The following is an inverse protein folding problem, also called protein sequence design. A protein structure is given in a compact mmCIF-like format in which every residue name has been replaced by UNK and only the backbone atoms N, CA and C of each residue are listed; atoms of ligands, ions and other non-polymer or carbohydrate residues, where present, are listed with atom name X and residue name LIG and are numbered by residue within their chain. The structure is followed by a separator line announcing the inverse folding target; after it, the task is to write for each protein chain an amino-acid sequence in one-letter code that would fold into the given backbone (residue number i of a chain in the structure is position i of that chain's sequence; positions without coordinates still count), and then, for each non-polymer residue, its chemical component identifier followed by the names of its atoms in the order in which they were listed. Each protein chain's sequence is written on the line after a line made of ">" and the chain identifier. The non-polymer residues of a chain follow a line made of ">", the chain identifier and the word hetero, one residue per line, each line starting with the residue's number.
data_IF_171312919355
#
_entry.id   IF_171312919355
#
_cell.length_a   1.000
_cell.length_b   1.000
_cell.length_c   1.000
_cell.angle_alpha   90.00
_cell.angle_beta   90.00
_cell.angle_gamma   90.00
#
_symmetry.space_group_name_H-M   'P 1'
#
loop_
_entity.id
_entity.type
_entity.pdbx_description
1 polymer ?
#
# COMPACT_ATOMS: atom_id res chain seq x y z
N UNK A 1 26.81 -6.05 -3.20
CA UNK A 1 26.10 -5.05 -2.52
C UNK A 1 25.16 -5.53 -1.72
N UNK A 2 24.35 -5.02 -0.58
CA UNK A 2 23.94 -5.33 0.60
C UNK A 2 22.70 -6.00 0.05
N UNK A 3 21.43 -6.92 0.55
CA UNK A 3 20.21 -7.67 -0.71
C UNK A 3 19.36 -7.82 0.54
N UNK A 4 18.12 -6.93 0.38
CA UNK A 4 16.62 -7.52 0.85
C UNK A 4 15.89 -8.38 0.21
N UNK A 5 15.41 -9.42 0.71
CA UNK A 5 14.49 -9.72 0.02
C UNK A 5 13.16 -9.72 0.65
N UNK A 6 12.48 -9.66 0.71
CA UNK A 6 10.62 -9.27 1.19
C UNK A 6 9.77 -10.39 0.49
N UNK A 7 9.14 -11.39 1.40
CA UNK A 7 8.12 -12.19 0.59
C UNK A 7 7.14 -12.52 2.02
N UNK A 8 5.57 -12.43 1.47
CA UNK A 8 4.91 -12.87 2.62
C UNK A 8 3.49 -12.08 1.55
N UNK A 9 2.57 -11.32 2.01
CA UNK A 9 1.11 -11.66 1.91
C UNK A 9 0.39 -9.82 1.95
N UNK A 10 -0.03 -9.15 0.94
CA UNK A 10 -1.41 -8.75 1.48
C UNK A 10 -2.57 -9.51 1.97
N UNK A 11 -2.63 -9.82 3.46
CA UNK A 11 -3.82 -10.47 4.18
C UNK A 11 -5.32 -9.78 3.47
N UNK A 12 -5.38 -8.85 3.56
CA UNK A 12 -6.97 -8.16 3.20
C UNK A 12 -7.02 -6.30 4.13
N UNK A 13 -8.10 -6.01 4.12
CA UNK A 13 -8.32 -5.13 4.48
C UNK A 13 -10.46 -5.29 5.26
N UNK A 14 -10.06 -3.82 6.29
CA UNK A 14 -11.32 -4.12 7.39
C UNK A 14 -11.36 -2.64 7.58
N UNK A 15 -12.21 -1.97 8.02
CA UNK A 15 -12.85 -0.75 8.69
C UNK A 15 -13.29 0.12 7.60
N UNK A 16 -13.72 -0.39 6.34
CA UNK A 16 -13.76 0.58 5.20
C UNK A 16 -15.60 0.57 4.90
N UNK A 17 -16.26 1.50 4.55
CA UNK A 17 -17.43 1.43 4.56
C UNK A 17 -18.58 1.17 3.75
N UNK A 18 -17.88 -0.02 2.40
CA UNK A 18 -18.38 -1.04 1.89
C UNK A 18 -17.36 -2.35 1.51
N UNK A 19 -18.17 -3.25 1.34
CA UNK A 19 -17.15 -4.71 1.12
C UNK A 19 -17.52 -4.49 -0.76
N UNK A 20 -17.06 -5.35 -1.26
CA UNK A 20 -16.04 -5.67 -2.56
C UNK A 20 -15.20 -4.59 -2.95
N UNK A 21 -14.20 -5.21 -2.41
CA UNK A 21 -12.52 -4.50 -2.03
C UNK A 21 -11.63 -4.97 -2.85
N UNK A 22 -10.51 -3.78 -3.74
CA UNK A 22 -9.67 -4.51 -4.00
C UNK A 22 -8.52 -3.54 -3.95
N UNK A 23 -7.27 -3.93 -3.77
CA UNK A 23 -6.14 -3.27 -3.75
C UNK A 23 -4.72 -2.91 -4.65
N UNK A 24 -4.81 -2.13 -5.20
CA UNK A 24 -3.61 -1.53 -5.47
C UNK A 24 -2.54 -1.45 -5.07
N UNK A 25 -0.91 -1.67 -5.16
CA UNK A 25 0.02 -1.77 -4.51
C UNK A 25 1.48 -1.22 -4.96
N UNK A 26 2.12 -0.69 -4.53
CA UNK A 26 3.46 -1.04 -5.09
C UNK A 26 4.56 -0.47 -3.88
N UNK A 27 6.07 -0.71 -4.45
CA UNK A 27 7.15 -0.37 -3.79
C UNK A 27 7.58 0.67 -3.98
N UNK A 28 7.82 1.95 -2.77
CA UNK A 28 8.73 2.96 -3.74
C UNK A 28 10.40 2.50 -3.09
N UNK A 29 11.31 2.99 -3.86
CA UNK A 29 12.90 3.09 -3.33
C UNK A 29 13.57 4.44 -3.55
N UNK A 30 14.83 4.24 -2.69
CA UNK A 30 15.60 5.49 -3.12
C UNK A 30 16.43 5.62 -4.33
N UNK A 31 16.99 6.20 -4.96
CA UNK A 31 18.25 6.30 -5.68
C UNK A 31 18.66 4.85 -6.00
N UNK A 32 19.41 4.61 -4.31
CA UNK A 32 20.42 3.66 -3.95
C UNK A 32 20.49 1.89 -4.26
N UNK A 33 19.25 2.04 -4.74
CA UNK A 33 18.47 0.40 -4.75
C UNK A 33 17.95 0.32 -5.98
N UNK A 34 18.25 -1.09 -6.05
CA UNK A 34 18.33 -1.81 -7.79
C UNK A 34 17.14 -2.95 -7.73
N UNK A 35 15.86 -3.10 -8.08
CA UNK A 35 15.32 -4.57 -8.28
C UNK A 35 16.02 -4.95 -8.94
N UNK A 36 15.98 -5.95 -8.30
CA UNK A 36 16.77 -7.70 -9.05
C UNK A 36 15.83 -8.77 -9.44
N UNK A 37 14.91 -8.99 -8.59
CA UNK A 37 13.54 -9.59 -9.12
C UNK A 37 12.37 -9.48 -8.38
N UNK A 38 11.09 -10.23 -8.92
CA UNK A 38 10.10 -9.77 -8.28
C UNK A 38 9.08 -8.74 -8.76
N UNK A 39 7.71 -8.74 -7.91
CA UNK A 39 6.82 -7.29 -8.87
C UNK A 39 7.35 -6.29 -7.72
N UNK A 40 7.41 -4.93 -8.55
CA UNK A 40 7.41 -3.77 -7.62
C UNK A 40 6.32 -3.13 -7.38
N UNK A 41 5.38 -3.45 -7.95
CA UNK A 41 4.14 -2.60 -8.20
C UNK A 41 2.63 -4.25 -8.94
N UNK A 42 1.36 -3.85 -8.34
CA UNK A 42 0.64 -4.85 -8.73
C UNK A 42 -1.16 -4.53 -8.25
N UNK A 43 -1.68 -5.71 -8.39
CA UNK A 43 -3.20 -5.77 -8.07
C UNK A 43 -4.03 -6.65 -7.75
N UNK A 44 -4.77 -6.63 -6.64
CA UNK A 44 -5.23 -8.20 -5.93
C UNK A 44 -6.70 -8.41 -6.86
N UNK A 45 -6.88 -9.39 -6.62
CA UNK A 45 -8.42 -9.55 -6.97
C UNK A 45 -9.62 -8.91 -5.98
N UNK A 46 -10.82 -8.38 -6.84
CA UNK A 46 -11.99 -7.93 -5.71
C UNK A 46 -12.71 -9.22 -4.88
N UNK A 47 -12.56 -8.75 -3.51
CA UNK A 47 -13.05 -9.68 -2.80
C UNK A 47 -14.83 -9.14 -2.30
N UNK A 48 -15.86 -10.25 -2.12
CA UNK A 48 -16.73 -9.64 -1.86
C UNK A 48 -17.11 -10.71 -0.77
N UNK A 49 -17.17 -10.27 0.26
CA UNK A 49 -17.63 -10.72 1.34
C UNK A 49 -19.11 -10.91 1.71
N UNK A 50 -19.39 -12.04 2.20
CA UNK A 50 -21.25 -12.33 2.41
C UNK A 50 -21.48 -12.31 3.61
N UNK A 51 -20.70 -12.77 4.70
CA UNK A 51 -20.53 -12.62 5.73
C UNK A 51 -19.64 -11.45 6.76
N UNK A 52 -18.62 -11.13 6.53
CA UNK A 52 -17.65 -10.55 7.41
C UNK A 52 -17.46 -9.44 6.60
N UNK A 53 -16.99 -8.03 7.48
CA UNK A 53 -16.74 -6.90 7.36
C UNK A 53 -15.30 -6.77 6.95
N UNK A 54 -14.46 -8.19 6.70
CA UNK A 54 -13.20 -8.02 5.96
C UNK A 54 -12.84 -8.52 4.78
N UNK A 55 -12.56 -8.13 3.74
CA UNK A 55 -11.83 -8.44 2.51
C UNK A 55 -10.64 -8.95 2.47
N UNK A 56 -10.61 -10.34 2.19
CA UNK A 56 -9.33 -11.09 1.87
C UNK A 56 -9.12 -10.98 0.45
N UNK A 57 -7.85 -10.78 0.29
CA UNK A 57 -7.02 -10.91 -0.93
C UNK A 57 -5.64 -12.00 -1.13
N UNK A 58 -5.46 -12.31 0.88
CA UNK A 58 -4.05 -13.20 0.09
C UNK A 58 -3.23 -12.73 -0.87
N UNK A 59 -3.07 -12.06 -0.93
CA UNK A 59 -2.23 -11.41 -2.47
C UNK A 59 -0.57 -11.65 -2.03
N UNK A 60 -0.11 -12.61 -2.86
CA UNK A 60 1.51 -12.55 -2.54
C UNK A 60 2.30 -11.24 -3.01
N UNK A 61 3.32 -11.02 -2.01
CA UNK A 61 4.02 -10.41 -2.52
C UNK A 61 5.72 -10.68 -2.49
N UNK A 62 6.84 -10.64 -3.59
CA UNK A 62 8.11 -11.63 -3.25
C UNK A 62 8.31 -10.39 -4.19
N UNK A 63 9.12 -9.90 -3.48
CA UNK A 63 10.96 -8.82 -4.38
C UNK A 63 11.62 -8.61 -3.77
N UNK A 64 12.56 -8.47 -4.32
CA UNK A 64 13.83 -8.62 -4.38
C UNK A 64 14.75 -7.22 -4.35
N UNK A 65 15.60 -6.93 -3.27
CA UNK A 65 16.30 -5.76 -4.01
C UNK A 65 17.98 -5.80 -3.10
N UNK A 66 18.77 -5.21 -4.48
CA UNK A 66 20.06 -5.01 -4.08
C UNK A 66 20.26 -3.83 -3.70
N UNK A 67 20.89 -3.00 -2.84
CA UNK A 67 21.45 -1.54 -2.41
C UNK A 67 22.76 -1.35 -2.25
N UNK A 68 23.58 0.03 -2.20
CA UNK A 68 24.42 0.09 -2.11
C UNK A 68 24.58 0.98 -1.25
N UNK A 69 23.32 1.66 -0.05
CA UNK A 69 23.19 2.26 1.02
C UNK A 69 21.47 2.40 1.57
N UNK A 70 21.53 2.71 2.34
CA UNK A 70 20.33 2.78 3.66
C UNK A 70 19.17 3.88 3.31
N UNK A 71 19.72 4.86 2.70
CA UNK A 71 19.01 6.07 1.88
C UNK A 71 17.59 5.62 1.08
N UNK A 72 16.61 6.21 1.62
CA UNK A 72 14.95 5.70 0.78
C UNK A 72 15.06 4.07 1.13
N UNK A 73 15.07 3.40 2.28
CA UNK A 73 14.74 2.30 2.10
C UNK A 73 13.07 1.91 1.64
N UNK A 74 12.85 0.61 1.14
CA UNK A 74 11.73 0.40 0.57
C UNK A 74 10.42 0.90 1.79
N UNK A 75 9.94 1.78 0.67
CA UNK A 75 8.41 1.79 1.74
C UNK A 75 6.93 1.26 0.44
N UNK A 76 6.42 0.75 0.99
CA UNK A 76 5.00 -0.18 0.78
C UNK A 76 3.48 0.69 0.64
N UNK A 77 3.29 1.42 -0.08
CA UNK A 77 2.48 2.32 -1.10
C UNK A 77 1.05 1.48 -0.86
N UNK A 78 -0.49 1.73 -0.86
CA UNK A 78 -1.30 0.83 -1.16
C UNK A 78 -2.55 2.08 -1.49
N UNK A 79 -3.32 1.65 -2.36
CA UNK A 79 -4.68 2.10 -2.98
C UNK A 79 -5.85 1.17 -2.41
N UNK A 80 -6.58 1.29 -1.50
CA UNK A 80 -7.85 0.21 -1.75
C UNK A 80 -9.12 0.93 -2.51
N UNK A 81 -9.68 -0.02 -3.30
CA UNK A 81 -10.45 0.47 -4.82
C UNK A 81 -12.28 -0.49 -3.85
N UNK A 82 -13.02 0.41 -4.10
CA UNK A 82 -14.56 -0.54 -3.95
C UNK A 82 -14.96 -0.78 -5.39
N UNK A 83 -15.39 -1.67 -5.69
CA UNK A 83 -15.69 -1.99 -6.84
C UNK A 83 -17.63 -2.43 -6.79
N UNK A 84 -18.41 -1.79 -7.35
CA UNK A 84 -19.88 -1.80 -7.54
C UNK A 84 -20.24 -2.87 -8.06
N UNK A 85 -21.56 -3.31 -8.38
CA UNK A 85 -22.27 -4.39 -8.88
C UNK A 85 -22.14 -3.92 -10.15
N UNK A 86 -22.05 -2.74 -10.90
CA UNK A 86 -22.10 -2.40 -12.20
C UNK A 86 -20.29 -2.08 -13.06
N UNK A 87 -19.69 -2.80 -12.10
CA UNK A 87 -18.32 -2.90 -12.24
C UNK A 87 -17.52 -1.42 -12.14
N UNK A 88 -17.87 -0.36 -11.75
CA UNK A 88 -17.23 1.08 -11.46
C UNK A 88 -16.20 1.17 -10.27
N UNK A 89 -15.26 1.41 -10.06
CA UNK A 89 -14.35 1.51 -9.75
C UNK A 89 -14.32 2.84 -8.87
N UNK A 90 -14.64 2.58 -7.34
CA UNK A 90 -14.19 3.77 -6.48
C UNK A 90 -13.11 3.99 -5.40
N UNK A 91 -12.26 4.88 -5.76
CA UNK A 91 -11.32 5.13 -4.84
C UNK A 91 -11.90 5.19 -3.36
N UNK A 92 -11.37 4.41 -2.25
CA UNK A 92 -11.91 4.64 -0.77
C UNK A 92 -10.24 4.77 0.13
N UNK A 93 -9.44 4.64 -0.39
CA UNK A 93 -8.15 5.35 0.48
C UNK A 93 -6.61 4.95 -0.14
N UNK A 94 -5.88 5.81 0.08
CA UNK A 94 -4.22 5.58 -0.23
C UNK A 94 -3.67 5.53 1.66
N UNK A 95 -2.90 4.70 1.58
CA UNK A 95 -1.87 4.26 2.53
C UNK A 95 -0.46 4.05 2.27
N UNK A 96 0.61 3.88 2.82
CA UNK A 96 1.66 3.93 3.08
C UNK A 96 2.50 3.05 3.99
N UNK A 97 3.28 2.09 4.25
CA UNK A 97 3.96 1.78 5.64
C UNK A 97 5.55 1.83 5.14
N UNK A 98 6.21 1.64 6.07
CA UNK A 98 7.84 1.52 5.47
C UNK A 98 7.80 -0.09 5.99
N UNK A 99 8.45 -0.56 5.18
CA UNK A 99 9.22 -2.49 5.37
C UNK A 99 10.26 -2.48 6.15
N UNK A 100 9.79 -3.13 7.07
CA UNK A 100 10.64 -3.95 8.64
C UNK A 100 12.11 -3.59 7.82
N UNK A 101 12.53 -3.47 8.77
CA UNK A 101 14.64 -2.88 8.70
C UNK A 101 15.40 -4.68 9.19
N UNK A 102 14.57 -5.39 10.17
CA UNK A 102 14.94 -6.35 10.89
C UNK A 102 14.41 -7.43 9.87
N UNK A 103 15.70 -8.70 10.57
CA UNK A 103 15.03 -9.43 9.48
C UNK A 103 13.90 -10.27 10.86
N UNK A 104 13.54 -11.53 9.61
CA UNK A 104 12.13 -12.18 10.26
C UNK A 104 10.55 -12.25 9.77
N UNK A 105 10.00 -12.36 10.34
CA UNK A 105 8.59 -12.43 10.06
C UNK A 105 8.22 -11.62 10.73
N UNK A 106 7.08 -9.82 9.94
CA UNK A 106 6.21 -9.32 10.85
C UNK A 106 4.65 -9.32 10.22
N UNK A 107 4.41 -8.75 10.99
CA UNK A 107 2.45 -8.22 10.99
C UNK A 107 2.48 -7.23 10.83
N UNK A 108 2.06 -6.29 9.91
CA UNK A 108 2.31 -4.98 9.41
C UNK A 108 0.17 -4.26 9.39
N UNK A 109 0.03 -2.97 9.84
CA UNK A 109 -0.90 -2.72 9.53
C UNK A 109 -0.98 -0.99 9.27
N UNK A 110 -1.43 -1.02 7.41
CA UNK A 110 -1.27 0.07 7.13
C UNK A 110 -2.63 0.94 7.21
N UNK A 111 -2.55 1.63 7.97
CA UNK A 111 -3.82 2.90 8.02
C UNK A 111 -3.91 3.62 6.67
N UNK A 112 -5.07 3.49 6.45
CA UNK A 112 -5.26 4.44 4.88
C UNK A 112 -5.95 5.64 4.90
N UNK A 113 -6.19 6.70 4.43
CA UNK A 113 -6.74 8.13 4.21
C UNK A 113 -7.30 8.32 2.82
N UNK A 114 -8.55 8.71 2.85
CA UNK A 114 -8.62 9.53 1.60
C UNK A 114 -8.46 11.28 1.93
N UNK A 115 -8.18 11.71 0.63
CA UNK A 115 -8.62 13.08 0.56
C UNK A 115 -10.24 13.74 0.38
N UNK A 116 -10.48 14.57 1.76
CA UNK A 116 -11.63 15.52 1.70
C UNK A 116 -11.68 16.07 0.30
N UNK A 117 -12.26 15.64 -0.77
CA UNK A 117 -13.33 17.01 -1.59
C UNK A 117 -14.00 17.93 -0.66
N UNK A 118 -14.42 18.79 -1.81
CA UNK A 118 -15.35 19.49 -1.69
C UNK A 118 -16.89 18.93 -1.20
N UNK A 119 -17.58 20.10 -0.91
CA UNK A 119 -18.66 19.08 -0.83
C UNK A 119 -19.81 18.86 -1.77
N UNK A 120 -19.55 19.78 -2.84
CA UNK A 120 -19.94 19.69 -4.18
C UNK A 120 -19.49 18.63 -4.85
N UNK A 121 -18.03 17.74 -4.88
CA UNK A 121 -17.39 17.20 -5.36
C UNK A 121 -18.11 15.63 -4.78
N UNK A 122 -18.43 15.87 -3.39
CA UNK A 122 -18.87 14.57 -2.55
C UNK A 122 -20.62 14.09 -3.07
N UNK A 123 -21.28 15.51 -3.22
CA UNK A 123 -22.82 15.36 -4.04
C UNK A 123 -22.48 14.51 -5.10
N UNK A 124 -21.31 15.25 -6.26
CA UNK A 124 -20.98 14.12 -7.65
C UNK A 124 -21.09 13.03 -7.47
N UNK A 125 -19.55 12.55 -6.52
CA UNK A 125 -19.47 11.24 -6.09
C UNK A 125 -20.81 10.37 -6.08
N UNK A 126 -21.85 10.81 -5.16
CA UNK A 126 -23.19 10.03 -4.80
C UNK A 126 -23.94 9.95 -5.89
N UNK A 127 -24.17 10.77 -6.99
CA UNK A 127 -24.66 10.72 -8.07
C UNK A 127 -24.22 9.85 -9.18
N UNK A 128 -22.84 10.75 -9.24
CA UNK A 128 -22.14 10.28 -11.34
C UNK A 128 -21.21 9.15 -10.93
N UNK A 129 -20.78 9.04 -9.53
CA UNK A 129 -19.50 8.00 -9.15
C UNK A 129 -18.47 8.89 -9.76
N UNK A 130 -16.93 8.39 -8.91
CA UNK A 130 -15.34 9.13 -9.26
C UNK A 130 -15.40 10.15 -8.20
N UNK A 131 -14.81 9.34 -6.96
CA UNK A 131 -14.16 9.89 -5.80
C UNK A 131 -13.02 11.06 -6.16
N UNK A 132 -12.47 11.69 -5.88
CA UNK A 132 -11.13 12.83 -5.76
C UNK A 132 -9.89 11.83 -5.51
N UNK A 133 -9.35 11.82 -7.29
CA UNK A 133 -8.00 11.10 -6.88
C UNK A 133 -6.92 11.85 -7.23
N UNK A 134 -5.77 11.51 -6.04
CA UNK A 134 -4.80 12.54 -6.50
C UNK A 134 -4.17 12.07 -7.56
N UNK A 135 -3.83 13.57 -8.37
CA UNK A 135 -3.29 13.66 -9.61
C UNK A 135 -1.66 13.36 -9.81
N UNK A 136 -1.12 12.86 -8.21
CA UNK A 136 0.15 12.38 -8.35
C UNK A 136 -0.04 11.56 -7.10
N UNK A 137 0.27 9.79 -7.68
CA UNK A 137 0.70 9.12 -6.76
C UNK A 137 2.02 9.18 -5.57
N UNK A 138 2.49 9.80 -6.07
CA UNK A 138 4.04 10.06 -5.47
C UNK A 138 3.64 10.80 -3.63
N UNK A 139 2.67 11.57 -3.87
CA UNK A 139 2.20 11.76 -2.82
C UNK A 139 1.71 11.20 -1.57
N UNK A 140 1.17 9.63 -1.94
CA UNK A 140 1.12 9.33 -0.88
C UNK A 140 2.43 8.41 -0.14
N UNK A 141 3.49 8.63 -0.43
CA UNK A 141 4.85 7.95 0.07
C UNK A 141 5.71 9.02 0.70
N UNK A 142 5.94 10.50 -0.04
CA UNK A 142 6.79 11.51 -0.08
C UNK A 142 6.64 12.28 1.22
N UNK A 143 4.86 12.71 1.10
CA UNK A 143 4.49 13.70 2.47
C UNK A 143 4.14 15.07 2.08
N UNK A 144 5.38 15.18 1.10
CA UNK A 144 5.52 16.46 0.38
C UNK A 144 3.88 16.81 0.02
N UNK A 145 3.74 18.10 0.05
CA UNK A 145 2.58 19.04 0.30
C UNK A 145 1.10 18.35 1.08
N UNK A 146 1.09 17.29 1.56
CA UNK A 146 0.32 16.72 2.33
C UNK A 146 -0.72 17.21 3.22
N UNK A 147 0.27 18.35 3.98
CA UNK A 147 -0.65 19.64 4.57
C UNK A 147 -1.81 20.32 4.03
N UNK A 148 -1.49 20.48 2.42
CA UNK A 148 -2.48 21.07 1.98
C UNK A 148 -3.64 20.57 1.41
N UNK A 149 -3.79 19.41 1.88
CA UNK A 149 -5.03 18.75 1.68
C UNK A 149 -5.90 17.63 2.91
N UNK A 150 -6.94 18.34 2.98
CA UNK A 150 -7.86 17.94 4.31
C UNK A 150 -8.32 16.49 3.83
N UNK A 151 -7.73 15.41 4.81
CA UNK A 151 -7.73 14.10 4.94
C UNK A 151 -8.83 13.80 5.92
N UNK A 152 -9.27 12.70 5.64
CA UNK A 152 -10.42 11.86 6.67
C UNK A 152 -9.51 10.13 6.63
N UNK A 153 -9.67 9.86 7.66
CA UNK A 153 -9.00 8.07 8.19
C UNK A 153 -10.46 7.60 7.44
N UNK A 154 -10.00 6.45 6.57
CA UNK A 154 -10.59 5.09 6.16
C UNK A 154 -10.56 3.95 6.68
N UNK A 155 -10.44 2.99 6.46
CA UNK A 155 -9.69 1.72 6.77
C UNK A 155 -8.71 1.38 6.86
N UNK A 156 -8.20 0.06 7.01
CA UNK A 156 -7.38 -0.67 7.60
C UNK A 156 -6.23 -1.76 6.67
N UNK A 157 -5.30 -1.47 5.62
CA UNK A 157 -4.84 -2.71 5.16
C UNK A 157 -3.63 -3.43 6.17
N UNK A 158 -3.86 -5.00 6.16
CA UNK A 158 -2.99 -6.14 6.96
C UNK A 158 -1.84 -6.81 5.83
N UNK A 159 -0.94 -6.64 6.38
CA UNK A 159 0.19 -7.15 5.76
C UNK A 159 1.24 -8.37 6.48
N UNK A 160 1.40 -9.37 6.03
CA UNK A 160 2.22 -10.57 6.48
C UNK A 160 4.06 -10.76 5.47
N UNK A 161 4.76 -10.16 6.48
CA UNK A 161 5.97 -9.96 5.32
C UNK A 161 6.85 -10.75 6.12
N UNK A 162 7.77 -11.54 5.50
CA UNK A 162 9.18 -12.19 5.88
C UNK A 162 10.46 -10.84 5.28
N UNK A 163 10.93 -11.43 6.00
CA UNK A 163 12.07 -9.67 5.29
C UNK A 163 13.34 -11.02 5.79
N UNK A 164 14.11 -10.98 4.52
CA UNK A 164 15.76 -11.80 4.83
C UNK A 164 16.43 -10.72 4.39
N UNK A 165 17.46 -10.09 4.94
CA UNK A 165 18.62 -9.94 4.87
C UNK A 165 19.65 -10.20 4.53
N UNK A 166 21.14 -10.11 3.64
CA UNK A 166 21.86 -10.77 2.87
C UNK A 166 23.07 -9.61 2.87
N UNK A 167 24.60 -10.32 3.12
CA UNK A 167 24.78 -9.40 3.70
C UNK A 167 25.53 -8.33 4.16
N UNK A 168 24.58 -7.80 4.92
CA UNK A 168 24.25 -6.49 5.37
C UNK A 168 25.08 -6.23 6.80
N UNK A 169 25.88 -7.49 7.32
CA UNK A 169 26.63 -7.29 8.35
C UNK A 169 27.82 -7.06 7.91
N UNK A 170 28.14 -7.54 6.29
CA UNK A 170 29.83 -7.37 5.74
C UNK A 170 29.94 -5.98 5.51
N UNK A 171 28.57 -5.18 5.79
CA UNK A 171 28.93 -3.57 5.40
C UNK A 171 28.91 -2.97 6.31
N UNK A 172 29.03 -3.64 8.06
CA UNK A 172 28.63 -2.95 9.07
C UNK A 172 27.50 -2.52 9.86
N UNK A 173 26.29 -3.08 9.02
CA UNK A 173 24.98 -2.82 9.34
C UNK A 173 24.07 -4.01 9.80
N UNK A 174 24.44 -3.17 11.34
CA UNK A 174 23.63 -4.26 12.67
C UNK A 174 22.28 -3.35 12.57
N UNK A 175 21.47 -4.63 12.32
CA UNK A 175 19.75 -4.90 12.24
C UNK A 175 18.65 -5.18 13.17
#
# INVERSE_FOLDING_TARGET
>A
MAEVHIIGQIVGASGFPRNSLFCKWGIHTGGAWKLLSGLREGQTQVDHPQLDDVAYWSHPIDVHFATKGLQGWPKLHVQVWHQDSFGRSELYGYGFCHLPSSPGWHMLTCTTWQPLGSWQERLSQLFVGGGPQLLQSDLIYTGADRYRLQTIAAGTVHLELAVLLRHFARYGVEC
#
